data_IF_782021498823
#
_entry.id   IF_782021498823
#
_cell.length_a   1.000
_cell.length_b   1.000
_cell.length_c   1.000
_cell.angle_alpha   90.00
_cell.angle_beta   90.00
_cell.angle_gamma   90.00
#
_symmetry.space_group_name_H-M   'P 1'
#
loop_
_entity.id
_entity.type
_entity.pdbx_description
1 polymer ?
#
# COMPACT_ATOMS: atom_id res chain seq x y z
N UNK A 1 11.78 5.16 -10.45
CA UNK A 1 10.68 3.83 -9.64
C UNK A 1 11.37 2.88 -9.60
N UNK A 2 11.54 2.14 -11.23
CA UNK A 2 12.08 1.11 -12.04
C UNK A 2 13.43 0.38 -11.30
N UNK A 3 14.27 1.51 -11.17
CA UNK A 3 14.96 1.88 -10.76
C UNK A 3 15.36 1.48 -9.42
N UNK A 4 14.72 1.42 -8.53
CA UNK A 4 14.67 1.07 -6.74
C UNK A 4 14.50 -0.18 -6.92
N UNK A 5 12.77 -0.33 -7.53
CA UNK A 5 12.77 -2.06 -7.50
C UNK A 5 13.93 -2.69 -8.20
N UNK A 6 14.81 -2.33 -8.89
CA UNK A 6 15.65 -3.10 -9.37
C UNK A 6 17.15 -3.35 -8.65
N UNK A 7 17.34 -2.44 -7.77
CA UNK A 7 18.75 -1.85 -7.11
C UNK A 7 19.15 -2.87 -6.47
N UNK A 8 17.71 -3.91 -5.58
CA UNK A 8 18.40 -5.04 -4.38
C UNK A 8 18.04 -6.74 -5.43
N UNK A 9 17.64 -6.34 -6.62
CA UNK A 9 17.77 -7.79 -6.93
C UNK A 9 18.65 -8.89 -7.29
N UNK A 10 20.00 -8.28 -7.21
CA UNK A 10 20.88 -9.46 -6.51
C UNK A 10 21.32 -10.13 -5.04
N UNK A 11 20.56 -9.26 -4.38
CA UNK A 11 20.45 -9.59 -3.04
C UNK A 11 19.54 -10.12 -3.33
N UNK A 12 18.16 -10.09 -3.29
CA UNK A 12 16.68 -10.67 -3.35
C UNK A 12 16.67 -12.32 -3.66
N UNK A 13 17.92 -12.55 -4.62
CA UNK A 13 17.70 -14.06 -5.43
C UNK A 13 19.17 -14.55 -4.79
N UNK A 14 19.83 -14.20 -3.36
CA UNK A 14 20.62 -14.81 -2.93
C UNK A 14 21.54 -15.09 -3.67
N UNK A 15 22.02 -14.10 -4.88
CA UNK A 15 23.41 -14.35 -5.29
C UNK A 15 24.36 -13.80 -4.86
N UNK A 16 24.19 -12.41 -4.30
CA UNK A 16 25.70 -11.83 -3.57
C UNK A 16 25.01 -10.39 -2.81
N UNK A 17 25.66 -10.52 -1.68
CA UNK A 17 25.47 -9.45 -0.62
C UNK A 17 25.60 -8.31 -0.75
N UNK A 18 25.04 -7.21 -0.88
CA UNK A 18 25.22 -5.80 -1.44
C UNK A 18 26.28 -5.09 -0.11
N UNK A 19 27.07 -4.28 -1.28
CA UNK A 19 28.29 -3.26 -0.43
C UNK A 19 27.75 -2.91 0.67
N UNK A 20 28.28 -2.51 2.03
CA UNK A 20 27.91 -1.64 2.99
C UNK A 20 27.17 -0.43 3.06
N UNK A 21 27.85 0.13 1.78
CA UNK A 21 27.65 1.68 1.40
C UNK A 21 26.10 1.24 0.60
N UNK A 22 26.37 0.69 -0.12
CA UNK A 22 25.15 0.75 -1.34
C UNK A 22 23.78 0.11 -0.37
N UNK A 23 24.05 -0.92 1.10
CA UNK A 23 22.40 -1.13 1.67
C UNK A 23 22.45 0.11 2.21
N UNK A 24 23.08 1.11 2.68
CA UNK A 24 22.61 2.05 3.41
C UNK A 24 22.17 2.61 2.81
N UNK A 25 23.12 3.95 1.49
CA UNK A 25 22.70 4.07 0.70
C UNK A 25 21.11 3.95 0.11
N UNK A 26 21.00 2.70 -0.26
CA UNK A 26 19.65 1.64 -0.41
C UNK A 26 18.46 2.41 0.59
N UNK A 27 18.35 1.73 1.79
CA UNK A 27 17.99 2.19 2.77
C UNK A 27 17.01 3.47 3.17
N UNK A 28 18.55 4.57 3.06
CA UNK A 28 18.04 5.97 3.10
C UNK A 28 16.95 6.58 2.07
N UNK A 29 17.95 6.15 1.12
CA UNK A 29 17.09 7.43 -0.21
C UNK A 29 16.06 6.78 -1.01
N UNK A 30 15.53 5.16 -0.90
CA UNK A 30 14.58 4.11 -1.64
C UNK A 30 13.43 4.96 -1.50
N UNK A 31 12.97 4.95 -0.32
CA UNK A 31 11.66 5.23 -0.04
C UNK A 31 11.61 6.57 -0.24
N UNK A 32 12.43 7.81 -0.24
CA UNK A 32 12.65 9.27 -0.51
C UNK A 32 12.28 9.18 -2.22
N UNK A 33 13.05 8.48 -2.75
CA UNK A 33 13.00 8.18 -4.24
C UNK A 33 11.70 7.81 -4.70
N UNK A 34 11.24 6.81 -4.27
CA UNK A 34 9.62 6.44 -4.31
C UNK A 34 8.78 7.00 -4.46
N UNK A 35 8.78 8.12 -3.03
CA UNK A 35 8.09 9.24 -3.06
C UNK A 35 8.59 10.48 -3.89
N UNK A 36 9.09 10.84 -4.33
CA UNK A 36 9.36 11.71 -5.34
C UNK A 36 9.39 11.41 -6.80
N UNK A 37 9.05 10.69 -6.78
CA UNK A 37 8.86 9.67 -8.45
C UNK A 37 6.97 9.66 -8.63
N UNK A 38 6.50 9.37 -7.23
CA UNK A 38 5.02 9.59 -6.62
C UNK A 38 4.60 10.86 -7.25
N UNK A 39 5.07 11.75 -6.19
CA UNK A 39 5.03 13.31 -6.26
C UNK A 39 4.76 13.92 -7.44
N UNK A 40 6.12 13.57 -8.40
CA UNK A 40 5.76 14.23 -9.74
C UNK A 40 5.00 13.72 -10.86
N UNK A 41 4.11 12.08 -10.60
CA UNK A 41 3.11 12.10 -11.17
C UNK A 41 2.07 12.67 -10.91
N UNK A 42 1.70 12.62 -9.46
CA UNK A 42 0.59 13.94 -8.94
C UNK A 42 1.12 15.24 -9.51
N UNK A 43 1.93 15.75 -9.44
CA UNK A 43 2.11 17.28 -9.85
C UNK A 43 1.90 17.07 -11.50
N UNK A 44 2.54 16.42 -12.45
CA UNK A 44 2.24 15.94 -13.76
C UNK A 44 0.62 15.83 -14.04
N UNK A 45 -0.18 15.22 -13.25
CA UNK A 45 -1.35 15.17 -13.17
C UNK A 45 -2.13 16.41 -13.55
N UNK A 46 -1.97 17.11 -11.72
CA UNK A 46 -2.39 18.37 -11.45
C UNK A 46 -2.23 19.58 -12.79
N UNK A 47 -0.88 19.50 -13.63
CA UNK A 47 -0.36 20.35 -14.42
C UNK A 47 -0.95 20.03 -15.88
N UNK A 48 -1.73 18.97 -16.02
CA UNK A 48 -2.28 18.66 -17.34
C UNK A 48 -1.51 18.18 -17.94
N UNK A 49 -0.28 17.51 -17.90
CA UNK A 49 0.49 16.72 -17.94
C UNK A 49 0.29 14.85 -18.42
N UNK A 50 -1.14 14.94 -17.53
CA UNK A 50 -0.62 13.41 -16.91
C UNK A 50 -1.54 12.69 -17.63
N UNK A 51 -2.16 13.06 -19.13
CA UNK A 51 -3.10 12.76 -19.57
C UNK A 51 -3.88 11.29 -19.35
N UNK A 52 -3.22 10.14 -20.12
CA UNK A 52 -4.34 9.07 -19.57
C UNK A 52 -3.63 8.36 -17.82
N UNK A 53 -2.78 8.66 -17.24
CA UNK A 53 -2.84 8.10 -15.97
C UNK A 53 -3.63 9.23 -14.94
N UNK A 54 -3.35 10.69 -15.36
CA UNK A 54 -4.69 11.42 -14.74
C UNK A 54 -6.12 10.94 -15.37
N UNK A 55 -6.98 10.83 -16.33
CA UNK A 55 -7.95 9.67 -16.18
C UNK A 55 -8.26 8.82 -15.23
N UNK A 56 -7.00 7.76 -15.31
CA UNK A 56 -7.29 6.47 -14.48
C UNK A 56 -7.21 7.05 -12.97
N UNK A 57 -6.82 8.74 -12.32
CA UNK A 57 -6.69 8.29 -10.80
C UNK A 57 -7.81 9.55 -10.53
N UNK A 58 -8.36 10.06 -12.10
CA UNK A 58 -9.70 10.46 -11.66
C UNK A 58 -11.15 9.69 -11.90
N UNK A 59 -10.90 8.69 -12.20
CA UNK A 59 -11.82 7.91 -11.93
C UNK A 59 -12.72 7.54 -10.96
N UNK A 60 -13.93 7.90 -11.14
CA UNK A 60 -15.27 7.43 -10.06
C UNK A 60 -15.37 6.75 -8.87
N UNK A 61 -14.50 5.09 -9.99
CA UNK A 61 -14.88 4.49 -9.19
C UNK A 61 -13.39 3.57 -7.92
N UNK A 62 -12.19 4.85 -7.93
CA UNK A 62 -11.45 4.89 -7.47
C UNK A 62 -11.70 5.62 -5.95
N UNK A 63 -12.62 6.54 -5.94
CA UNK A 63 -13.12 7.41 -4.80
C UNK A 63 -13.43 6.73 -3.79
N UNK A 64 -14.35 5.54 -3.52
CA UNK A 64 -14.42 4.67 -2.65
C UNK A 64 -13.59 3.35 -2.46
N UNK A 65 -12.46 3.69 -3.18
CA UNK A 65 -11.05 2.17 -3.16
C UNK A 65 -10.15 3.27 -2.71
N UNK A 66 -10.12 4.69 -2.73
CA UNK A 66 -9.24 5.22 -1.68
C UNK A 66 -9.32 5.41 -0.17
N UNK A 67 -10.82 5.36 -0.12
CA UNK A 67 -10.86 5.21 1.10
C UNK A 67 -11.13 3.70 2.30
N UNK A 68 -11.46 2.76 1.15
CA UNK A 68 -11.62 1.70 1.97
C UNK A 68 -10.21 1.26 1.80
N UNK A 69 -9.11 1.85 0.75
CA UNK A 69 -7.12 1.41 1.02
C UNK A 69 -7.13 2.45 2.02
N UNK A 70 -7.40 3.30 3.00
CA UNK A 70 -6.74 4.07 3.95
C UNK A 70 -7.31 3.14 5.30
N UNK A 71 -8.38 2.55 5.39
CA UNK A 71 -9.30 1.56 6.23
C UNK A 71 -8.36 0.31 6.43
N UNK A 72 -7.71 -0.11 5.06
CA UNK A 72 -6.89 -1.01 5.00
C UNK A 72 -5.59 -0.51 5.75
N UNK A 73 -4.90 0.14 4.91
CA UNK A 73 -3.66 0.61 5.64
C UNK A 73 -3.81 0.06 7.10
N UNK A 74 -4.63 0.64 8.11
CA UNK A 74 -4.42 0.65 9.37
C UNK A 74 -4.66 -0.91 9.93
N UNK A 75 -6.05 -1.74 9.32
CA UNK A 75 -5.69 -3.20 9.84
C UNK A 75 -4.70 -3.91 9.55
N UNK A 76 -4.14 -3.89 8.09
CA UNK A 76 -3.01 -4.60 7.31
C UNK A 76 -2.10 -5.33 8.44
N UNK A 77 -1.65 -4.03 8.95
CA UNK A 77 0.03 -4.42 10.26
C UNK A 77 -1.06 -5.15 11.40
N UNK A 78 -1.97 -4.57 11.97
CA UNK A 78 -2.77 -5.65 13.12
C UNK A 78 -3.35 -6.81 12.65
N UNK A 79 -3.69 -7.05 10.84
CA UNK A 79 -3.47 -9.21 10.53
C UNK A 79 -2.57 -9.58 10.63
N UNK A 80 -1.49 -8.74 9.72
CA UNK A 80 -0.26 -9.20 9.83
C UNK A 80 0.67 -9.82 11.38
N UNK A 81 0.27 -8.73 12.52
CA UNK A 81 1.03 -8.89 13.48
C UNK A 81 0.17 -10.44 14.07
N UNK A 82 -1.37 -10.49 14.19
CA UNK A 82 -2.25 -11.54 15.07
C UNK A 82 -1.28 -12.73 14.11
N UNK A 83 -1.26 -12.58 12.66
CA UNK A 83 -0.60 -14.15 12.12
C UNK A 83 0.75 -14.50 11.87
N UNK A 84 0.86 -13.73 11.87
CA UNK A 84 2.57 -14.49 11.93
C UNK A 84 2.58 -14.27 13.56
N UNK A 85 2.35 -13.71 14.73
CA UNK A 85 2.39 -13.54 16.25
C UNK A 85 2.25 -15.06 17.00
N UNK A 86 0.99 -15.55 16.31
CA UNK A 86 -0.01 -16.68 16.58
C UNK A 86 1.19 -17.55 16.09
N UNK A 87 2.06 -17.91 15.42
CA UNK A 87 3.21 -19.07 14.43
C UNK A 87 4.12 -18.64 15.35
N UNK A 88 4.97 -19.94 15.61
CA UNK A 88 6.13 -20.80 16.30
C UNK A 88 7.19 -20.76 15.12
N UNK A 89 6.91 -21.57 13.96
CA UNK A 89 7.13 -22.05 12.68
C UNK A 89 8.05 -21.18 12.01
N UNK A 90 9.01 -21.01 10.97
CA UNK A 90 9.49 -20.94 10.60
C UNK A 90 9.46 -21.26 9.27
N UNK A 91 9.03 -19.84 8.07
CA UNK A 91 8.81 -20.38 6.90
C UNK A 91 10.21 -21.20 5.70
N UNK A 92 10.38 -21.67 4.98
CA UNK A 92 10.97 -22.12 3.68
C UNK A 92 10.83 -20.54 2.73
N UNK A 93 11.66 -20.00 2.83
CA UNK A 93 11.86 -19.13 1.28
C UNK A 93 11.29 -19.65 -0.13
N UNK A 94 10.20 -19.86 -0.05
CA UNK A 94 9.57 -19.83 -1.56
C UNK A 94 8.81 -18.95 -2.12
N UNK A 95 9.00 -18.52 -3.26
CA UNK A 95 8.26 -17.37 -4.18
C UNK A 95 6.93 -17.43 -4.21
N UNK A 96 6.47 -18.73 -4.01
CA UNK A 96 4.88 -19.70 -4.46
C UNK A 96 4.61 -19.44 -3.11
N UNK A 97 4.96 -19.68 -1.87
CA UNK A 97 4.68 -19.28 -0.43
C UNK A 97 4.91 -17.86 -0.13
N UNK A 98 5.22 -16.99 -0.74
CA UNK A 98 5.20 -15.71 -0.27
C UNK A 98 4.12 -14.88 -1.40
N UNK A 99 3.96 -15.13 -2.34
CA UNK A 99 2.92 -14.80 -2.76
C UNK A 99 1.59 -15.15 -2.82
N UNK A 100 1.34 -16.56 -2.23
CA UNK A 100 0.41 -17.12 -1.25
C UNK A 100 0.19 -16.15 -0.27
N UNK A 101 0.78 -15.96 0.92
CA UNK A 101 0.32 -15.42 2.27
C UNK A 101 0.17 -13.49 1.81
N UNK A 102 1.40 -13.06 0.49
CA UNK A 102 0.50 -12.15 0.45
C UNK A 102 -0.69 -11.78 -0.38
N UNK A 103 -1.22 -12.66 -0.45
CA UNK A 103 -2.67 -12.62 -1.25
C UNK A 103 -3.43 -12.82 -0.17
N UNK A 104 -2.95 -13.47 0.56
CA UNK A 104 -4.05 -13.78 1.62
C UNK A 104 -4.08 -12.59 2.68
N UNK A 105 -2.96 -12.19 3.00
CA UNK A 105 -3.23 -10.78 3.82
C UNK A 105 -3.93 -9.99 3.28
N UNK A 106 -3.60 -9.35 1.86
CA UNK A 106 -4.69 -8.53 1.02
C UNK A 106 -5.68 -8.32 0.97
N UNK A 107 -6.27 -9.74 0.83
CA UNK A 107 -7.42 -10.51 0.74
C UNK A 107 -8.51 -10.31 2.24
N UNK A 108 -7.48 -10.63 3.15
CA UNK A 108 -7.63 -10.48 4.44
C UNK A 108 -8.28 -9.27 4.90
N UNK A 109 -7.49 -8.01 4.77
CA UNK A 109 -7.02 -6.82 5.09
C UNK A 109 -8.33 -5.84 4.49
N UNK A 110 -8.28 -6.06 3.37
CA UNK A 110 -9.48 -5.29 2.04
C UNK A 110 -10.89 -5.92 2.99
N UNK A 111 -11.11 -7.58 3.28
CA UNK A 111 -12.03 -7.88 3.67
C UNK A 111 -12.21 -7.18 4.81
N UNK A 112 -11.89 -7.22 5.64
CA UNK A 112 -11.88 -6.54 7.42
C UNK A 112 -12.45 -5.01 7.20
N UNK A 113 -11.10 -4.41 6.34
CA UNK A 113 -11.40 -2.83 5.89
C UNK A 113 -12.82 -2.31 5.32
N UNK A 114 -13.88 -3.49 4.76
CA UNK A 114 -14.90 -3.32 3.87
C UNK A 114 -15.86 -3.11 4.71
N UNK A 115 -16.05 -4.43 5.46
CA UNK A 115 -16.78 -4.64 7.20
C UNK A 115 -16.41 -2.72 7.76
N UNK A 116 -15.41 -2.72 8.34
CA UNK A 116 -15.22 -1.14 8.78
C UNK A 116 -15.32 -0.27 8.44
N UNK A 117 -15.09 -0.23 7.20
CA UNK A 117 -15.23 1.04 6.21
C UNK A 117 -17.37 1.60 6.52
N UNK A 118 -17.99 0.28 5.84
CA UNK A 118 -19.18 0.37 6.45
C UNK A 118 -19.92 0.38 7.50
N UNK A 119 -19.45 0.05 8.69
CA UNK A 119 -19.56 0.12 9.74
C UNK A 119 -19.33 1.48 10.94
N UNK A 120 -17.93 2.12 10.51
CA UNK A 120 -17.62 3.78 11.11
C UNK A 120 -17.94 4.86 9.73
N UNK A 121 -17.78 4.60 8.61
CA UNK A 121 -18.16 5.80 7.66
C UNK A 121 -19.27 6.00 7.30
N UNK A 122 -20.51 5.23 7.06
CA UNK A 122 -21.54 5.10 7.32
C UNK A 122 -22.41 6.04 8.17
N UNK A 123 -22.26 5.64 9.15
CA UNK A 123 -23.10 6.52 10.82
C UNK A 123 -22.15 7.62 10.80
N UNK A 124 -21.05 7.60 10.60
CA UNK A 124 -20.00 9.16 10.91
C UNK A 124 -20.58 10.17 9.31
N UNK A 125 -20.59 9.77 8.40
CA UNK A 125 -21.48 10.28 7.35
C UNK A 125 -22.72 11.27 7.46
N UNK A 126 -23.37 9.87 8.14
CA UNK A 126 -25.21 10.37 8.96
C UNK A 126 -24.93 11.43 9.54
N UNK A 127 -24.32 10.75 10.69
CA UNK A 127 -23.72 11.86 11.86
C UNK A 127 -23.25 13.81 11.34
N UNK A 128 -22.52 13.60 10.79
CA UNK A 128 -22.11 15.12 10.00
C UNK A 128 -23.21 15.47 9.06
N UNK A 129 -23.82 14.78 8.80
CA UNK A 129 -24.81 15.79 7.52
C UNK A 129 -26.63 16.00 8.76
N UNK A 130 -26.65 15.00 9.77
CA UNK A 130 -27.65 15.56 11.13
C UNK A 130 -26.89 16.76 11.75
N UNK A 131 -25.54 16.64 12.02
CA UNK A 131 -25.01 18.03 12.70
C UNK A 131 -25.02 19.09 12.10
N UNK A 132 -24.49 19.16 10.61
CA UNK A 132 -24.24 20.39 9.91
C UNK A 132 -25.41 20.97 9.28
N UNK A 133 -26.58 20.34 9.10
CA UNK A 133 -28.19 20.77 8.80
C UNK A 133 -27.40 20.93 7.31
N UNK A 134 -26.76 20.66 6.56
CA UNK A 134 -26.71 20.26 5.41
C UNK A 134 -26.81 19.30 4.09
N UNK A 135 -28.55 19.80 3.94
CA UNK A 135 -29.47 18.97 3.56
C UNK A 135 -28.47 18.06 1.91
#
# INVERSE_FOLDING_TARGET
MLGVLYAMWPANTGQALPSLGWAVVYGALSRTLWAAGLSWIVIASVAGYGGVVTKLLSFGALMPLSRLTYSAYIIHPVVMAIFYGSREEVFDFSPFLLTYFTLGNVTLSYGISFVLSLLFEAPVLALEKALLGRK
#
